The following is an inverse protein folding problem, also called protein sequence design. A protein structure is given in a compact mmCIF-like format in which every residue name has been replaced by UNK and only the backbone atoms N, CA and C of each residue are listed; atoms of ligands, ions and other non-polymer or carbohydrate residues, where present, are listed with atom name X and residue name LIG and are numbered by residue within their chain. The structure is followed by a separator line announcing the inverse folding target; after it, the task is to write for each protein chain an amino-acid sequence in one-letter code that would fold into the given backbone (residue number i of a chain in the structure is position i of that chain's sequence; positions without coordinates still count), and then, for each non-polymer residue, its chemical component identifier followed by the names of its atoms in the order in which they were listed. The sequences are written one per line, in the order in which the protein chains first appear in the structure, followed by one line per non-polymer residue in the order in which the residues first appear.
data_IF_496381545394
#
_entry.id   IF_496381545394
#
_cell.length_a   1.000
_cell.length_b   1.000
_cell.length_c   1.000
_cell.angle_alpha   90.00
_cell.angle_beta   90.00
_cell.angle_gamma   90.00
#
_symmetry.space_group_name_H-M   'P 1'
#
loop_
_entity.id
_entity.type
_entity.pdbx_description
1 polymer ?
#
# COMPACT_ATOMS: atom_id res chain seq x y z
N UNK A 1 -9.32 0.47 5.72
CA UNK A 1 -10.47 0.65 4.65
C UNK A 1 -11.33 -0.70 5.39
N UNK A 2 -12.74 -0.36 5.99
CA UNK A 2 -13.46 -1.74 6.80
C UNK A 2 -14.66 -2.09 5.41
N UNK A 3 -14.48 -3.25 5.07
CA UNK A 3 -15.83 -3.19 4.45
C UNK A 3 -16.67 -3.98 5.67
N UNK A 4 -17.67 -3.14 5.59
CA UNK A 4 -19.04 -3.25 6.14
C UNK A 4 -19.97 -3.97 5.88
N UNK A 5 -20.45 -4.13 4.59
CA UNK A 5 -21.04 -4.97 3.52
C UNK A 5 -20.52 -5.22 2.26
N UNK A 6 -21.74 -6.42 1.75
CA UNK A 6 -21.40 -7.64 1.00
C UNK A 6 -20.61 -6.60 -0.12
N UNK A 7 -20.18 -7.65 -1.57
CA UNK A 7 -19.77 -7.03 -2.68
C UNK A 7 -19.09 -5.64 -2.81
N UNK A 8 -18.78 -4.96 -1.71
CA UNK A 8 -17.77 -3.91 -1.65
C UNK A 8 -15.83 -4.40 -2.45
N UNK A 9 -16.14 -3.28 -3.62
CA UNK A 9 -14.70 -3.22 -3.89
C UNK A 9 -13.65 -1.65 -4.30
N UNK A 10 -13.22 -1.72 -3.03
CA UNK A 10 -12.40 0.17 -2.71
C UNK A 10 -11.38 -0.87 -3.23
N UNK A 11 -10.09 0.21 -3.82
CA UNK A 11 -9.14 0.27 -4.28
C UNK A 11 -8.27 1.21 -3.18
N UNK A 12 -7.17 0.69 -2.29
CA UNK A 12 -6.52 1.38 -1.61
C UNK A 12 -5.11 2.06 -2.52
N UNK A 13 -4.78 3.19 -2.59
CA UNK A 13 -3.06 3.29 -3.50
C UNK A 13 -2.71 4.47 -2.76
N UNK A 14 -1.81 3.98 -2.05
CA UNK A 14 -0.63 4.66 -1.05
C UNK A 14 0.65 5.32 -1.94
N UNK A 15 1.40 6.11 -2.38
CA UNK A 15 2.93 6.88 -3.13
C UNK A 15 3.08 7.51 -1.60
N UNK A 16 4.44 6.92 -1.86
CA UNK A 16 5.34 8.09 -1.22
C UNK A 16 6.70 8.17 -1.96
N UNK A 17 6.97 9.54 -1.64
CA UNK A 17 7.96 9.99 -2.18
C UNK A 17 9.27 10.40 -1.04
N UNK A 18 10.46 10.19 -0.72
CA UNK A 18 11.40 10.13 0.33
C UNK A 18 12.51 10.75 -0.28
N UNK A 19 13.52 11.73 0.59
CA UNK A 19 14.46 12.52 0.37
C UNK A 19 15.10 13.27 1.94
N UNK A 20 16.64 13.15 1.73
CA UNK A 20 17.31 14.15 2.38
C UNK A 20 16.89 12.94 4.04
N UNK A 21 17.44 11.86 3.26
CA UNK A 21 17.57 10.98 4.66
C UNK A 21 16.07 10.50 5.23
N UNK A 22 15.01 10.99 5.06
CA UNK A 22 13.29 10.66 5.59
C UNK A 22 13.00 9.63 5.34
N UNK A 23 12.27 8.79 6.27
CA UNK A 23 11.44 7.50 6.04
C UNK A 23 10.21 7.52 6.39
N UNK A 24 9.72 7.59 5.96
CA UNK A 24 8.04 7.38 6.22
C UNK A 24 7.16 6.15 5.74
N UNK A 25 6.49 5.81 7.32
CA UNK A 25 5.78 4.38 7.28
C UNK A 25 4.67 4.41 6.33
N UNK A 26 4.19 3.76 5.54
CA UNK A 26 3.34 3.91 4.91
C UNK A 26 2.44 2.75 5.83
N UNK A 27 1.33 2.67 6.49
CA UNK A 27 0.30 1.79 6.88
C UNK A 27 -0.84 1.63 6.03
N UNK A 28 -1.24 0.47 5.62
CA UNK A 28 -2.67 0.09 5.35
C UNK A 28 -2.92 -1.12 6.15
N UNK A 29 -4.84 -0.47 6.38
CA UNK A 29 -5.71 -1.21 7.26
C UNK A 29 -6.54 -1.80 6.08
N UNK A 30 -6.46 -2.88 5.81
CA UNK A 30 -7.89 -4.07 5.72
C UNK A 30 -8.91 -4.49 6.62
N UNK A 31 -9.80 -4.08 6.42
CA UNK A 31 -10.72 -5.21 7.56
C UNK A 31 -12.14 -5.97 6.81
N UNK A 32 -12.34 -6.90 6.90
CA UNK A 32 -13.64 -7.26 6.16
C UNK A 32 -14.38 -7.96 7.54
N UNK A 33 -15.67 -7.32 7.78
CA UNK A 33 -16.69 -8.34 9.00
C UNK A 33 -17.46 -9.31 8.15
N UNK A 34 -17.43 -10.09 9.43
CA UNK A 34 -17.73 -11.91 9.12
C UNK A 34 -18.76 -11.63 8.11
N UNK A 35 -19.96 -11.25 8.15
CA UNK A 35 -21.06 -10.62 7.12
C UNK A 35 -20.45 -10.46 5.68
N UNK A 36 -20.16 -10.00 5.20
CA UNK A 36 -19.30 -8.77 4.36
C UNK A 36 -18.59 -9.98 2.99
N UNK A 37 -19.53 -10.56 2.60
CA UNK A 37 -19.44 -11.49 1.42
C UNK A 37 -19.15 -11.12 0.36
N UNK A 38 -18.61 -11.73 -0.73
CA UNK A 38 -17.84 -11.36 -2.01
C UNK A 38 -17.09 -9.90 -2.20
N UNK A 39 -16.42 -9.68 -0.73
CA UNK A 39 -15.52 -8.44 -1.06
C UNK A 39 -14.37 -8.49 -1.93
N UNK A 40 -13.64 -7.73 -2.14
CA UNK A 40 -12.46 -7.55 -3.07
C UNK A 40 -12.09 -6.24 -2.60
N UNK A 41 -10.25 -5.88 -2.32
CA UNK A 41 -9.48 -5.13 -2.26
C UNK A 41 -8.01 -5.38 -2.52
N UNK A 42 -7.77 -4.65 -3.60
CA UNK A 42 -6.41 -4.38 -4.55
C UNK A 42 -5.99 -3.17 -3.34
N UNK A 43 -4.57 -3.69 -2.72
CA UNK A 43 -4.23 -2.58 -2.22
C UNK A 43 -2.15 -2.41 -2.56
N UNK A 44 -2.68 -1.07 -3.17
CA UNK A 44 -0.86 -0.62 -3.62
C UNK A 44 0.12 0.41 -3.31
N UNK A 45 1.36 -0.13 -2.65
CA UNK A 45 2.20 0.46 -1.65
C UNK A 45 3.16 1.21 -2.91
N UNK A 46 2.89 2.29 -3.39
CA UNK A 46 4.62 2.24 -4.01
C UNK A 46 5.35 3.63 -3.14
N UNK A 47 6.56 3.41 -3.39
CA UNK A 47 7.42 4.45 -2.61
C UNK A 47 9.06 4.85 -3.16
N UNK A 48 9.44 5.77 -3.32
CA UNK A 48 10.18 6.45 -4.20
C UNK A 48 11.42 6.87 -3.53
N UNK A 49 12.33 6.30 -3.15
CA UNK A 49 13.34 6.96 -2.80
C UNK A 49 14.42 7.97 -4.06
N UNK A 50 14.39 8.91 -3.50
CA UNK A 50 15.51 9.94 -3.85
C UNK A 50 16.81 9.99 -3.86
N UNK A 51 17.31 9.23 -3.12
CA UNK A 51 18.58 9.22 -1.98
C UNK A 51 18.97 7.93 -1.83
N UNK A 52 20.20 7.80 -0.94
CA UNK A 52 20.68 6.54 -0.61
C UNK A 52 20.63 6.20 0.95
N UNK A 53 20.48 7.71 1.29
CA UNK A 53 20.27 7.72 2.85
C UNK A 53 18.47 6.94 3.66
N UNK A 54 17.84 7.49 2.86
CA UNK A 54 15.79 7.22 2.47
C UNK A 54 15.83 5.86 2.69
N UNK A 55 15.02 5.81 3.56
CA UNK A 55 14.26 4.62 3.52
C UNK A 55 13.03 4.41 3.62
N UNK A 56 12.16 3.21 3.23
CA UNK A 56 10.91 3.25 2.79
C UNK A 56 10.11 1.82 3.76
N UNK A 57 9.49 2.12 5.12
CA UNK A 57 8.92 1.22 5.28
C UNK A 57 7.26 0.15 5.24
N UNK A 58 7.01 -0.10 5.26
CA UNK A 58 5.68 -0.64 4.83
C UNK A 58 5.10 -1.31 5.71
N UNK A 59 3.82 -1.44 6.34
CA UNK A 59 3.08 -1.90 7.15
C UNK A 59 1.84 -2.30 7.14
N UNK A 60 1.86 -3.58 6.44
CA UNK A 60 0.37 -3.89 6.13
C UNK A 60 -0.04 -4.72 7.36
N UNK A 61 -1.41 -4.11 7.37
CA UNK A 61 -2.69 -5.14 8.38
C UNK A 61 -3.58 -5.26 7.81
N UNK A 62 -4.27 -7.26 7.91
CA UNK A 62 -5.64 -6.99 7.57
C UNK A 62 -6.50 -8.26 8.05
N UNK A 63 -7.48 -7.84 8.96
CA UNK A 63 -8.04 -8.70 9.39
C UNK A 63 -9.69 -9.21 8.43
N UNK A 64 -9.42 -10.78 8.03
CA UNK A 64 -10.52 -11.02 7.16
C UNK A 64 -11.51 -12.13 7.71
N UNK A 65 -12.91 -11.45 8.17
CA UNK A 65 -13.43 -12.09 8.51
C UNK A 65 -14.82 -13.01 7.84
N UNK A 66 -14.73 -12.60 6.53
CA UNK A 66 -15.50 -13.76 5.33
C UNK A 66 -14.52 -14.34 4.23
N UNK A 67 -15.03 -15.56 4.59
CA UNK A 67 -14.34 -16.95 3.60
C UNK A 67 -14.17 -16.66 2.61
N UNK A 68 -15.11 -15.83 1.51
CA UNK A 68 -14.78 -15.52 0.30
C UNK A 68 -14.16 -14.11 -0.30
N UNK A 69 -13.59 -13.69 0.56
CA UNK A 69 -13.18 -12.24 0.29
C UNK A 69 -12.08 -11.93 0.20
N UNK A 70 -11.60 -11.35 -1.75
CA UNK A 70 -10.22 -11.34 -1.86
C UNK A 70 -9.70 -10.10 -2.11
N UNK A 71 -8.64 -10.47 -0.77
CA UNK A 71 -7.56 -8.93 -0.45
C UNK A 71 -6.39 -9.17 -1.15
N UNK A 72 -5.58 -8.24 -1.67
CA UNK A 72 -4.91 -8.50 -2.76
C UNK A 72 -3.46 -7.50 -2.29
N UNK A 73 -2.74 -7.54 -1.52
CA UNK A 73 -1.59 -6.16 -1.33
C UNK A 73 -0.11 -6.51 -2.06
N UNK A 74 -0.13 -5.47 -2.61
CA UNK A 74 1.45 -5.24 -3.35
C UNK A 74 2.04 -4.35 -2.75
N UNK A 75 3.64 -4.04 -2.24
CA UNK A 75 4.55 -2.98 -2.43
C UNK A 75 5.29 -2.94 -2.82
N UNK A 76 6.14 -2.09 -2.98
CA UNK A 76 7.41 -1.57 -4.24
C UNK A 76 8.02 -0.65 -3.45
N UNK A 77 9.14 -0.68 -3.88
CA UNK A 77 10.41 0.34 -3.38
C UNK A 77 10.89 0.70 -4.38
N UNK A 78 11.04 1.60 -5.05
CA UNK A 78 11.82 2.36 -6.27
C UNK A 78 12.87 3.00 -5.67
N UNK A 79 14.17 3.24 -6.46
CA UNK A 79 14.97 4.52 -6.12
C UNK A 79 15.47 4.88 -7.14
N UNK A 80 15.26 6.36 -7.31
CA UNK A 80 15.57 7.64 -8.81
C UNK A 80 16.91 7.30 -8.57
N UNK A 81 17.75 6.93 -9.68
CA UNK A 81 19.68 6.93 -9.62
C UNK A 81 19.50 8.37 -10.15
N UNK A 82 20.85 8.89 -9.89
CA UNK A 82 21.11 10.44 -10.27
C UNK A 82 21.19 10.80 -11.70
N UNK A 83 21.84 9.69 -12.57
CA UNK A 83 21.69 9.49 -14.03
C UNK A 83 20.36 9.91 -14.64
N UNK A 84 19.30 9.55 -13.75
CA UNK A 84 17.95 9.62 -14.18
C UNK A 84 17.57 11.15 -14.11
N UNK A 85 17.81 11.60 -12.89
CA UNK A 85 17.51 12.89 -12.25
C UNK A 85 18.42 14.16 -13.66
N UNK A 86 19.70 13.70 -14.30
CA UNK A 86 20.66 14.59 -15.49
C UNK A 86 19.85 14.83 -16.64
N UNK A 87 19.05 14.31 -16.54
CA UNK A 87 18.21 14.07 -17.89
C UNK A 87 17.28 15.23 -18.36
N UNK A 88 16.77 15.82 -17.36
CA UNK A 88 15.45 16.27 -17.01
C UNK A 88 15.56 18.03 -17.07
#
# INVERSE_FOLDING_TARGET
MTHAAPETTPKIVSKSISKDGVGPAIGALVRVEDDAYGCKSPVQCDALNLDDDSISDTYPYMEVGSADAVIGHEATVSKVADDQLFYL
#
